data_IF_719644121495
#
_entry.id   IF_719644121495
#
_cell.length_a   1.000
_cell.length_b   1.000
_cell.length_c   1.000
_cell.angle_alpha   90.00
_cell.angle_beta   90.00
_cell.angle_gamma   90.00
#
_symmetry.space_group_name_H-M   'P 1'
#
loop_
_entity.id
_entity.type
_entity.pdbx_description
1 polymer ?
#
# COMPACT_ATOMS: atom_id res chain seq x y z
N UNK A 1 14.77 -52.50 42.00
CA UNK A 1 13.78 -52.54 43.12
C UNK A 1 13.17 -51.18 43.76
N UNK A 2 12.13 -50.40 42.83
CA UNK A 2 11.19 -50.84 41.41
C UNK A 2 12.24 -50.39 40.27
N UNK A 3 12.62 -50.88 39.01
CA UNK A 3 11.59 -50.94 37.94
C UNK A 3 10.63 -49.70 37.66
N UNK A 4 10.79 -49.43 36.44
CA UNK A 4 10.86 -49.39 35.49
C UNK A 4 9.55 -50.17 34.69
N UNK A 5 8.43 -49.37 34.30
CA UNK A 5 7.01 -49.67 33.72
C UNK A 5 6.80 -48.41 33.17
N UNK A 6 6.09 -48.01 31.72
CA UNK A 6 5.60 -47.23 31.55
C UNK A 6 6.58 -46.34 30.34
N UNK A 7 7.93 -46.22 30.27
CA UNK A 7 8.78 -46.23 29.26
C UNK A 7 8.82 -47.17 28.06
N UNK A 8 7.93 -48.34 27.77
CA UNK A 8 8.16 -49.32 26.92
C UNK A 8 6.57 -50.00 26.57
N UNK A 9 5.85 -49.06 25.54
CA UNK A 9 5.05 -49.59 24.96
C UNK A 9 4.89 -48.38 23.83
N UNK A 10 5.64 -48.84 22.87
CA UNK A 10 6.15 -48.59 21.32
C UNK A 10 6.10 -49.74 20.48
N UNK A 11 5.69 -49.89 19.45
CA UNK A 11 5.37 -51.18 18.67
C UNK A 11 4.25 -52.23 18.84
N UNK A 12 3.17 -52.27 18.57
CA UNK A 12 2.62 -52.32 17.59
C UNK A 12 2.12 -52.27 16.73
N UNK A 13 2.59 -52.72 15.18
CA UNK A 13 2.33 -51.65 13.77
C UNK A 13 0.97 -52.60 13.24
N UNK A 14 0.58 -51.79 12.56
CA UNK A 14 -0.58 -52.72 11.57
C UNK A 14 -1.88 -52.40 11.53
N UNK A 15 -3.22 -52.36 10.60
CA UNK A 15 -3.13 -53.03 9.52
C UNK A 15 -4.32 -52.41 8.90
N UNK A 16 -4.00 -52.28 7.73
CA UNK A 16 -5.18 -52.40 6.33
C UNK A 16 -6.64 -51.24 6.29
N UNK A 17 -6.99 -50.35 5.55
CA UNK A 17 -6.96 -50.78 3.83
C UNK A 17 -7.12 -48.94 2.95
N UNK A 18 -6.76 -48.56 1.97
CA UNK A 18 -6.89 -49.28 0.79
C UNK A 18 -7.47 -49.71 0.24
N UNK A 19 -7.73 -49.78 -1.37
CA UNK A 19 -7.26 -48.97 -2.85
C UNK A 19 -8.02 -49.65 -4.03
N UNK A 20 -8.14 -48.55 -4.37
CA UNK A 20 -7.78 -47.59 -6.09
C UNK A 20 -8.38 -46.02 -6.58
N UNK A 21 -7.95 -45.92 -7.02
CA UNK A 21 -7.89 -46.13 -9.17
C UNK A 21 -8.84 -46.13 -9.91
N UNK A 22 -8.69 -45.94 -11.18
CA UNK A 22 -7.58 -45.05 -12.20
C UNK A 22 -8.70 -44.69 -13.33
N UNK A 23 -7.53 -44.13 -14.13
CA UNK A 23 -7.91 -43.46 -16.09
C UNK A 23 -8.97 -42.67 -16.46
N UNK A 24 -9.52 -41.94 -17.08
CA UNK A 24 -8.52 -41.22 -18.46
C UNK A 24 -8.93 -40.30 -19.24
N UNK A 25 -8.94 -39.49 -20.01
CA UNK A 25 -9.17 -38.21 -20.32
C UNK A 25 -9.74 -38.85 -21.71
N UNK A 26 -10.71 -38.08 -22.92
CA UNK A 26 -9.99 -36.72 -23.50
C UNK A 26 -10.61 -35.29 -23.75
N UNK A 27 -9.67 -35.04 -24.89
CA UNK A 27 -9.99 -33.74 -25.30
C UNK A 27 -11.54 -33.87 -26.14
N UNK A 28 -11.69 -32.71 -26.76
CA UNK A 28 -11.48 -31.00 -27.27
C UNK A 28 -12.60 -30.22 -27.13
N UNK A 29 -13.07 -28.71 -27.25
CA UNK A 29 -12.23 -27.87 -28.29
C UNK A 29 -12.54 -26.22 -27.65
N UNK A 30 -11.67 -25.21 -28.19
CA UNK A 30 -12.47 -24.20 -27.70
C UNK A 30 -12.34 -23.18 -29.30
N UNK A 31 -13.36 -22.51 -29.43
CA UNK A 31 -12.98 -20.99 -29.75
C UNK A 31 -14.37 -19.91 -28.96
N UNK A 32 -13.75 -18.65 -29.40
CA UNK A 32 -14.17 -18.12 -28.81
C UNK A 32 -14.82 -16.78 -29.89
N UNK A 33 -15.92 -15.65 -28.91
CA UNK A 33 -15.92 -14.36 -29.41
C UNK A 33 -17.58 -14.28 -30.51
N UNK A 34 -18.40 -13.54 -29.68
CA UNK A 34 -19.41 -12.99 -30.21
C UNK A 34 -19.62 -11.78 -29.39
N UNK A 35 -19.67 -9.98 -30.37
CA UNK A 35 -19.45 -8.75 -28.92
C UNK A 35 -20.14 -8.06 -30.07
N UNK A 36 -21.50 -7.78 -30.14
CA UNK A 36 -22.13 -6.10 -30.50
C UNK A 36 -23.11 -5.53 -29.71
N UNK A 37 -23.09 -4.14 -29.93
CA UNK A 37 -23.15 -3.70 -30.79
C UNK A 37 -23.08 -1.95 -30.13
N UNK A 38 -22.58 -0.85 -31.26
CA UNK A 38 -22.87 0.12 -31.60
C UNK A 38 -21.70 1.49 -31.95
N UNK A 39 -22.39 1.78 -32.90
CA UNK A 39 -22.23 2.67 -34.14
C UNK A 39 -21.60 4.58 -32.99
N UNK A 40 -20.71 5.05 -33.45
CA UNK A 40 -20.92 6.30 -34.47
C UNK A 40 -19.93 6.92 -34.52
N UNK A 41 -20.28 7.80 -36.42
CA UNK A 41 -19.19 8.80 -36.71
C UNK A 41 -18.96 9.77 -37.06
N UNK A 42 -18.35 11.21 -37.13
CA UNK A 42 -17.64 11.04 -38.31
C UNK A 42 -16.06 11.86 -37.93
N UNK A 43 -16.00 12.20 -39.36
CA UNK A 43 -14.64 13.29 -39.27
C UNK A 43 -13.34 12.57 -38.80
N UNK A 44 -12.12 13.49 -39.65
CA UNK A 44 -11.68 13.49 -40.97
C UNK A 44 -10.32 13.72 -41.30
N UNK A 45 -10.32 14.33 -42.83
CA UNK A 45 -8.66 14.22 -42.88
C UNK A 45 -7.54 13.22 -42.85
N UNK A 46 -6.44 13.80 -43.84
CA UNK A 46 -5.30 12.93 -43.77
C UNK A 46 -4.27 13.33 -44.62
N UNK A 47 -3.20 12.88 -44.64
CA UNK A 47 -1.64 13.29 -45.21
C UNK A 47 -0.74 12.29 -45.81
N UNK A 48 -0.25 12.42 -47.17
CA UNK A 48 0.68 11.81 -47.23
C UNK A 48 2.41 12.37 -46.21
N UNK A 49 3.18 11.34 -45.70
CA UNK A 49 4.71 11.82 -45.73
C UNK A 49 5.31 10.84 -46.18
N UNK A 50 5.74 11.14 -47.69
CA UNK A 50 7.29 10.49 -48.00
C UNK A 50 8.32 10.84 -47.64
N UNK A 51 8.86 9.13 -47.06
CA UNK A 51 10.41 9.22 -46.23
C UNK A 51 12.03 9.02 -47.45
N UNK A 52 12.62 9.87 -47.37
CA UNK A 52 13.66 9.92 -48.31
C UNK A 52 14.92 9.21 -47.53
N UNK A 53 15.50 8.17 -47.78
CA UNK A 53 17.27 8.05 -47.61
C UNK A 53 18.27 8.56 -47.98
N UNK A 54 19.27 9.10 -46.99
CA UNK A 54 20.66 9.43 -47.16
C UNK A 54 21.52 9.57 -46.66
N UNK A 55 22.25 8.96 -45.59
CA UNK A 55 24.10 9.00 -46.45
C UNK A 55 24.07 10.29 -46.03
N UNK A 56 25.31 10.71 -45.12
CA UNK A 56 26.40 9.73 -44.63
C UNK A 56 26.92 10.79 -43.14
N UNK A 57 28.45 10.78 -42.55
CA UNK A 57 29.18 9.63 -42.47
C UNK A 57 29.88 9.60 -40.92
N UNK A 58 30.60 8.72 -40.56
CA UNK A 58 31.46 8.75 -39.86
C UNK A 58 31.45 8.55 -38.44
N UNK A 59 32.52 8.16 -37.62
CA UNK A 59 32.54 8.62 -36.08
C UNK A 59 33.92 8.36 -35.23
N UNK A 60 33.98 9.02 -34.44
CA UNK A 60 34.59 8.27 -33.13
C UNK A 60 34.37 8.41 -31.56
N UNK A 61 35.00 7.42 -30.55
CA UNK A 61 35.02 7.60 -29.09
C UNK A 61 33.88 7.17 -27.99
N UNK A 62 33.62 6.60 -27.43
CA UNK A 62 32.83 6.37 -26.42
C UNK A 62 32.38 7.60 -25.15
N UNK A 63 31.04 7.93 -25.19
CA UNK A 63 31.15 8.44 -23.66
C UNK A 63 31.28 7.67 -22.60
N UNK A 64 32.16 8.00 -21.54
CA UNK A 64 32.38 7.77 -20.46
C UNK A 64 30.79 7.56 -19.19
N UNK A 65 30.40 6.55 -18.87
CA UNK A 65 28.71 6.62 -18.08
C UNK A 65 29.55 7.16 -16.83
N UNK A 66 28.75 7.53 -16.49
CA UNK A 66 29.66 8.29 -14.90
C UNK A 66 29.57 7.63 -13.86
N UNK A 67 30.57 7.13 -12.75
CA UNK A 67 31.01 5.82 -12.39
C UNK A 67 29.71 5.98 -11.24
N UNK A 68 29.57 4.76 -10.66
CA UNK A 68 28.59 4.56 -9.48
C UNK A 68 29.03 5.46 -8.42
N UNK A 69 30.53 5.82 -7.97
CA UNK A 69 30.85 6.67 -6.95
C UNK A 69 30.70 7.82 -7.00
N UNK A 70 29.95 8.53 -8.32
CA UNK A 70 29.19 10.00 -8.47
C UNK A 70 28.25 10.12 -8.26
N UNK A 71 27.15 9.01 -8.01
CA UNK A 71 25.90 9.08 -7.63
C UNK A 71 25.77 8.56 -6.19
N UNK A 72 26.86 8.25 -5.69
CA UNK A 72 26.50 7.79 -4.19
C UNK A 72 27.10 8.80 -3.42
N UNK A 73 28.23 10.36 -3.76
CA UNK A 73 29.27 11.24 -3.29
C UNK A 73 27.54 12.83 -3.12
N UNK A 74 26.69 12.42 -4.25
CA UNK A 74 25.59 13.10 -4.18
C UNK A 74 24.65 13.06 -3.10
N UNK A 75 25.46 13.35 -1.33
CA UNK A 75 24.46 13.08 -0.52
C UNK A 75 22.91 13.74 -0.20
N UNK A 76 22.22 12.59 0.03
CA UNK A 76 21.01 12.68 -0.06
C UNK A 76 20.70 12.87 1.44
N UNK A 77 21.35 14.32 1.80
CA UNK A 77 20.77 15.05 2.97
C UNK A 77 19.25 15.05 2.77
N UNK A 78 18.73 15.25 4.02
CA UNK A 78 17.37 15.41 4.79
C UNK A 78 16.74 15.99 3.74
N UNK A 79 15.53 15.77 3.12
CA UNK A 79 14.97 16.55 2.29
C UNK A 79 14.67 17.95 2.76
N UNK A 80 14.72 19.06 2.27
CA UNK A 80 14.83 20.28 2.96
C UNK A 80 13.40 20.49 3.35
N UNK A 81 12.43 20.58 4.10
CA UNK A 81 11.04 20.78 4.70
C UNK A 81 11.05 22.09 4.10
N UNK A 82 9.76 22.58 3.28
CA UNK A 82 9.76 24.08 2.87
C UNK A 82 8.01 24.49 3.41
N UNK A 83 8.51 25.44 4.19
CA UNK A 83 7.19 25.88 5.21
C UNK A 83 6.51 26.33 4.01
N UNK A 84 5.10 26.13 4.19
CA UNK A 84 3.84 26.31 3.61
C UNK A 84 3.87 28.20 3.83
N UNK A 85 3.41 28.65 2.80
CA UNK A 85 2.84 29.89 2.96
C UNK A 85 1.36 29.97 3.96
N UNK A 86 1.50 30.66 4.87
CA UNK A 86 0.46 30.94 5.84
C UNK A 86 0.36 29.98 7.01
N UNK A 87 1.80 29.33 7.22
CA UNK A 87 1.87 27.95 8.20
C UNK A 87 1.48 28.20 9.46
N UNK A 88 0.85 27.74 10.34
CA UNK A 88 0.10 27.50 11.89
C UNK A 88 1.04 27.77 12.58
N UNK A 89 1.97 26.82 12.11
CA UNK A 89 3.18 27.08 13.24
C UNK A 89 3.16 25.89 14.47
N UNK A 90 2.73 25.20 14.40
CA UNK A 90 2.20 23.94 15.29
C UNK A 90 2.87 23.12 15.35
N UNK A 91 3.53 23.26 17.13
CA UNK A 91 4.94 21.84 17.04
C UNK A 91 4.43 20.30 17.29
N UNK A 92 3.43 20.82 18.14
CA UNK A 92 2.49 19.23 18.34
C UNK A 92 0.89 18.51 18.35
N UNK A 93 1.11 17.42 18.22
CA UNK A 93 -0.69 17.43 17.09
C UNK A 93 -0.85 15.99 17.53
N UNK A 94 -1.72 15.56 16.88
CA UNK A 94 -2.57 13.78 17.54
C UNK A 94 -2.85 13.39 15.66
N UNK A 95 -2.06 12.57 15.39
CA UNK A 95 -2.08 11.59 14.08
C UNK A 95 -3.81 10.90 14.33
N UNK A 96 -4.74 10.94 13.39
CA UNK A 96 -5.62 10.08 13.47
C UNK A 96 -5.91 8.79 12.94
N UNK A 97 -5.39 7.88 12.56
CA UNK A 97 -5.75 6.98 11.49
C UNK A 97 -6.47 5.97 11.29
N UNK A 98 -7.49 6.29 10.53
CA UNK A 98 -8.72 5.30 10.25
C UNK A 98 -7.92 3.82 9.12
N UNK A 99 -7.93 2.65 9.82
CA UNK A 99 -7.36 1.83 9.42
C UNK A 99 -8.67 0.78 9.31
N UNK A 100 -9.40 1.18 7.51
CA UNK A 100 -10.30 0.11 7.60
C UNK A 100 -10.17 -0.90 6.47
N UNK A 101 -10.81 -2.17 6.32
CA UNK A 101 -10.57 -3.09 5.53
C UNK A 101 -10.64 -2.50 3.85
N UNK A 102 -11.13 -1.57 3.59
CA UNK A 102 -10.82 -1.30 2.05
C UNK A 102 -10.92 0.55 1.81
N UNK A 103 -9.92 0.77 2.98
CA UNK A 103 -9.07 2.22 2.73
C UNK A 103 -8.36 2.73 3.89
N UNK A 104 -7.44 3.53 3.48
CA UNK A 104 -6.71 4.48 4.62
C UNK A 104 -7.10 5.97 4.87
N UNK A 105 -7.66 6.50 5.89
CA UNK A 105 -7.49 7.29 5.95
C UNK A 105 -6.20 8.28 7.40
N UNK A 106 -5.56 9.33 6.58
CA UNK A 106 -4.97 9.72 8.12
C UNK A 106 -5.37 11.44 7.90
N UNK A 107 -5.21 11.77 9.14
CA UNK A 107 -5.44 13.30 9.07
C UNK A 107 -4.93 13.51 10.83
N UNK A 108 -4.31 14.48 10.65
CA UNK A 108 -3.30 15.20 11.72
C UNK A 108 -3.53 16.58 11.83
N UNK A 109 -4.21 16.56 13.36
CA UNK A 109 -4.95 17.72 13.84
C UNK A 109 -3.48 18.10 14.93
N UNK A 110 -4.13 19.60 15.32
CA UNK A 110 -3.54 19.98 16.50
C UNK A 110 -4.07 19.87 17.82
N UNK A 111 -4.02 19.75 18.95
CA UNK A 111 -3.98 19.22 20.28
C UNK A 111 -5.39 19.97 20.74
N UNK A 112 -6.05 20.90 20.10
CA UNK A 112 -7.40 21.24 19.84
C UNK A 112 -8.23 20.46 19.27
N UNK A 113 -7.85 19.69 18.17
CA UNK A 113 -8.62 19.09 16.92
C UNK A 113 -8.71 19.38 15.98
N UNK A 114 -8.46 20.65 15.40
CA UNK A 114 -8.76 21.47 14.36
C UNK A 114 -7.78 20.85 13.31
N UNK A 115 -8.05 20.48 12.18
CA UNK A 115 -7.33 19.79 11.35
C UNK A 115 -5.94 20.72 10.28
N UNK A 116 -4.92 19.84 10.72
CA UNK A 116 -3.72 20.73 9.56
C UNK A 116 -3.60 20.19 8.20
N UNK A 117 -3.64 19.12 8.13
CA UNK A 117 -3.73 17.83 6.73
C UNK A 117 -4.51 16.81 7.11
N UNK A 118 -4.75 15.90 5.85
CA UNK A 118 -5.37 15.13 5.82
C UNK A 118 -4.79 14.44 4.34
N UNK A 119 -4.79 12.79 4.34
CA UNK A 119 -4.93 12.12 2.98
C UNK A 119 -5.62 10.82 3.24
N UNK A 120 -5.71 9.90 1.94
CA UNK A 120 -6.53 8.98 1.82
C UNK A 120 -5.59 8.54 0.48
N UNK A 121 -6.00 7.25 0.51
CA UNK A 121 -5.61 6.27 -0.04
C UNK A 121 -6.45 6.58 -1.94
N UNK A 122 -7.67 7.43 -1.88
CA UNK A 122 -8.30 8.34 -2.82
C UNK A 122 -7.62 9.17 -3.56
N UNK A 123 -7.36 10.27 -2.15
CA UNK A 123 -6.27 11.45 -2.54
C UNK A 123 -5.06 11.37 -3.28
N UNK A 124 -4.23 10.09 -2.85
CA UNK A 124 -2.58 9.63 -3.60
C UNK A 124 -2.99 8.35 -5.02
N UNK A 125 -4.12 8.92 -4.84
CA UNK A 125 -4.74 8.26 -6.85
C UNK A 125 -5.02 6.81 -7.03
N UNK A 126 -4.75 5.71 -5.49
CA UNK A 126 -5.29 4.22 -5.59
C UNK A 126 -6.28 4.44 -5.88
N UNK A 127 -7.35 3.31 -6.46
CA UNK A 127 -8.16 2.62 -7.22
C UNK A 127 -8.80 1.31 -6.99
N UNK A 128 -10.14 1.08 -6.77
CA UNK A 128 -10.65 -0.58 -6.33
C UNK A 128 -9.99 -1.00 -5.47
N UNK A 129 -9.56 -2.40 -5.42
CA UNK A 129 -9.00 -3.19 -4.46
C UNK A 129 -7.46 -2.90 -4.05
N UNK A 130 -6.65 -1.89 -4.89
CA UNK A 130 -5.08 -1.34 -4.58
C UNK A 130 -5.37 0.01 -3.09
N UNK A 131 -6.69 0.85 -2.83
CA UNK A 131 -6.40 1.13 -1.61
C UNK A 131 -6.57 0.20 -0.32
N UNK A 132 -7.00 -1.01 0.04
CA UNK A 132 -6.84 -1.97 0.89
C UNK A 132 -5.07 -2.27 1.23
N UNK A 133 -4.61 -1.26 0.72
CA UNK A 133 -2.60 -2.27 0.57
C UNK A 133 -1.96 -1.70 1.54
N UNK A 134 -0.95 -1.95 2.33
CA UNK A 134 -0.09 -1.81 3.37
C UNK A 134 0.71 -0.41 2.19
N UNK A 135 1.05 -0.48 1.04
CA UNK A 135 1.87 0.39 0.30
C UNK A 135 0.82 1.87 -0.04
N UNK A 136 -0.55 1.67 -0.10
CA UNK A 136 -1.27 2.73 -0.11
C UNK A 136 -1.19 3.88 1.17
N UNK A 137 -1.13 2.74 2.42
CA UNK A 137 -1.45 3.55 3.58
C UNK A 137 0.25 3.91 3.92
N UNK A 138 1.34 3.50 3.62
CA UNK A 138 2.52 3.76 3.80
C UNK A 138 2.12 5.47 2.83
N UNK A 139 2.06 5.55 1.30
CA UNK A 139 1.85 6.45 0.89
C UNK A 139 1.14 7.99 1.60
N UNK A 140 -0.11 7.57 1.86
CA UNK A 140 -1.04 8.24 2.75
C UNK A 140 -0.55 8.82 3.47
N UNK A 141 0.01 8.11 4.57
CA UNK A 141 1.12 8.79 5.88
C UNK A 141 2.09 9.55 5.21
N UNK A 142 3.20 9.87 4.42
CA UNK A 142 4.39 10.23 3.79
C UNK A 142 3.12 11.53 2.79
N UNK A 143 2.34 11.46 2.26
CA UNK A 143 1.40 12.85 2.20
C UNK A 143 0.84 13.39 2.92
N UNK A 144 0.55 13.25 4.15
CA UNK A 144 0.02 13.78 5.21
C UNK A 144 1.07 14.26 6.27
N UNK A 145 2.06 13.43 6.03
CA UNK A 145 3.19 13.59 7.07
C UNK A 145 3.81 14.95 6.67
N UNK A 146 4.84 14.78 5.17
CA UNK A 146 5.03 16.31 4.51
C UNK A 146 3.98 17.44 4.96
N UNK A 147 2.77 17.32 4.59
CA UNK A 147 2.49 18.26 4.73
C UNK A 147 1.64 19.45 6.01
N UNK A 148 1.97 18.07 7.17
CA UNK A 148 2.14 18.53 8.70
C UNK A 148 3.30 19.03 9.04
N UNK A 149 4.37 18.94 8.28
CA UNK A 149 5.98 19.25 8.23
C UNK A 149 5.92 20.53 7.89
N UNK A 150 5.51 21.00 6.52
CA UNK A 150 5.22 22.16 5.80
C UNK A 150 4.70 23.12 6.98
N UNK A 151 3.41 22.82 7.74
CA UNK A 151 2.97 23.81 8.96
C UNK A 151 3.72 23.65 10.44
N UNK A 152 4.78 23.21 10.33
CA UNK A 152 5.89 23.40 11.41
C UNK A 152 5.54 22.06 12.43
N UNK A 153 4.72 20.77 12.31
CA UNK A 153 4.84 19.90 13.53
C UNK A 153 5.66 18.95 13.47
N UNK A 154 6.11 18.76 14.69
CA UNK A 154 7.24 17.59 15.16
C UNK A 154 6.94 16.44 16.19
N UNK A 155 6.23 16.66 17.12
CA UNK A 155 5.83 15.76 17.90
C UNK A 155 4.21 15.64 17.75
N UNK A 156 4.25 13.85 17.26
CA UNK A 156 2.36 13.81 17.13
C UNK A 156 2.33 12.43 18.47
N UNK A 157 1.08 12.54 18.88
CA UNK A 157 0.61 11.51 19.79
C UNK A 157 -0.71 10.62 18.36
N UNK A 158 -0.10 9.54 18.65
CA UNK A 158 -1.10 8.35 17.10
C UNK A 158 -2.06 7.97 17.92
N UNK A 159 -3.52 7.99 16.74
CA UNK A 159 -4.51 7.43 17.35
C UNK A 159 -5.30 6.32 16.10
N UNK A 160 -4.90 4.87 16.69
CA UNK A 160 -5.89 4.32 15.22
C UNK A 160 -6.88 3.69 15.73
N UNK A 161 -7.65 3.80 14.84
CA UNK A 161 -8.94 3.27 14.41
C UNK A 161 -9.21 2.45 13.40
N UNK A 162 -9.53 1.08 14.03
CA UNK A 162 -9.89 -0.30 13.36
C UNK A 162 -8.36 -0.91 12.77
N UNK A 163 -8.80 -2.50 12.36
CA UNK A 163 -8.21 -3.28 12.25
C UNK A 163 -7.74 -3.55 11.13
N UNK A 164 -7.75 -2.71 9.94
CA UNK A 164 -7.33 -2.40 8.62
C UNK A 164 -5.98 -2.78 8.76
N UNK A 165 -5.44 -3.66 7.36
CA UNK A 165 -4.22 -4.16 6.75
C UNK A 165 -3.34 -2.49 6.91
N UNK A 166 -3.46 -1.55 6.85
CA UNK A 166 -3.07 -0.05 6.62
C UNK A 166 -2.50 0.11 7.76
N UNK A 167 -2.67 -0.14 9.00
CA UNK A 167 -2.68 -0.01 10.91
C UNK A 167 -0.93 0.50 10.83
N UNK A 168 -0.37 -0.86 10.67
CA UNK A 168 1.18 -0.66 11.38
C UNK A 168 1.63 0.03 10.15
N UNK A 169 1.61 0.23 8.50
CA UNK A 169 2.24 0.96 7.45
C UNK A 169 1.97 1.83 7.79
N UNK A 170 1.21 2.52 8.12
CA UNK A 170 0.85 4.20 8.11
C UNK A 170 1.81 4.51 9.52
N UNK A 171 1.64 3.83 10.46
CA UNK A 171 2.99 4.17 12.09
C UNK A 171 4.36 4.30 11.25
N UNK A 172 4.54 3.35 10.53
CA UNK A 172 6.06 2.90 10.84
C UNK A 172 6.34 4.08 9.32
N UNK A 173 5.30 4.53 8.39
CA UNK A 173 5.76 5.75 7.44
C UNK A 173 5.65 6.68 8.47
N UNK A 174 4.96 7.01 9.25
CA UNK A 174 5.05 8.32 9.82
C UNK A 174 6.30 9.01 10.57
N UNK A 175 6.90 7.74 11.05
CA UNK A 175 8.33 7.72 11.96
C UNK A 175 9.04 8.07 10.50
N UNK A 176 8.45 7.28 9.86
CA UNK A 176 10.35 7.95 8.51
C UNK A 176 10.09 8.44 7.70
N UNK A 177 9.38 9.30 7.97
CA UNK A 177 9.10 10.92 7.29
C UNK A 177 9.88 11.94 8.48
N UNK A 178 10.04 11.48 9.86
CA UNK A 178 10.42 12.44 10.99
C UNK A 178 9.97 13.05 11.62
N UNK A 179 8.99 12.40 11.80
CA UNK A 179 7.93 12.77 12.81
C UNK A 179 7.60 12.39 13.98
N UNK A 180 7.94 12.61 15.07
CA UNK A 180 8.62 12.18 16.56
C UNK A 180 7.26 11.59 17.55
N UNK A 181 7.19 10.45 17.85
CA UNK A 181 6.07 9.55 18.30
C UNK A 181 5.99 9.39 19.64
N UNK A 182 5.25 10.51 20.34
CA UNK A 182 4.76 10.58 21.99
C UNK A 182 4.14 9.43 22.47
N UNK A 183 3.55 8.65 21.79
CA UNK A 183 2.67 7.77 21.57
C UNK A 183 1.64 7.06 20.99
N UNK A 184 1.11 5.91 21.27
CA UNK A 184 0.37 5.08 19.97
C UNK A 184 -0.95 5.21 20.96
N UNK A 185 -2.23 5.04 20.76
CA UNK A 185 -3.23 4.81 21.35
C UNK A 185 -4.42 3.99 20.04
N UNK A 186 -4.91 2.71 21.17
CA UNK A 186 -5.84 2.52 19.96
C UNK A 186 -7.49 3.00 20.27
N UNK A 187 -8.00 3.63 19.24
CA UNK A 187 -9.79 4.31 19.43
C UNK A 187 -10.62 3.14 18.63
N UNK A 188 -10.28 2.00 18.75
CA UNK A 188 -10.86 1.41 17.94
C UNK A 188 -12.16 1.09 18.63
N UNK A 189 -13.31 1.87 18.52
CA UNK A 189 -14.74 1.70 19.04
C UNK A 189 -15.47 -0.14 19.51
N UNK A 190 -14.94 -0.84 20.66
CA UNK A 190 -15.57 -1.61 21.12
C UNK A 190 -16.91 -1.45 21.75
N UNK A 191 -18.13 -1.72 20.75
CA UNK A 191 -19.77 -1.50 21.30
C UNK A 191 -19.88 -2.60 23.02
N UNK A 192 -20.54 -2.10 24.29
CA UNK A 192 -20.83 -2.49 25.43
C UNK A 192 -22.23 -3.31 25.05
N UNK A 193 -22.38 -4.04 24.04
CA UNK A 193 -23.52 -4.13 23.47
C UNK A 193 -24.62 -3.71 23.10
N UNK A 194 -25.12 -3.75 21.73
CA UNK A 194 -25.99 -2.38 20.92
C UNK A 194 -26.51 -2.83 19.92
N UNK A 195 -26.46 -1.62 18.66
CA UNK A 195 -26.78 -2.39 17.54
C UNK A 195 -26.56 -3.35 16.79
N UNK A 196 -27.15 -4.24 16.73
CA UNK A 196 -26.90 -5.81 15.82
C UNK A 196 -26.05 -5.91 14.80
N UNK A 197 -25.28 -6.38 14.97
CA UNK A 197 -24.19 -6.13 13.21
C UNK A 197 -25.15 -6.78 11.96
N UNK A 198 -24.40 -6.31 11.36
CA UNK A 198 -25.21 -6.75 9.75
C UNK A 198 -25.38 -8.70 9.69
N UNK A 199 -25.81 -8.81 9.13
CA UNK A 199 -26.02 -10.55 8.58
C UNK A 199 -25.29 -10.76 7.75
N UNK A 200 -24.12 -12.01 8.18
CA UNK A 200 -22.95 -12.58 7.81
C UNK A 200 -23.24 -12.21 6.01
N UNK A 201 -22.61 -11.86 5.58
CA UNK A 201 -22.56 -12.07 4.30
C UNK A 201 -23.11 -13.59 3.29
N UNK A 202 -23.38 -14.43 2.73
CA UNK A 202 -22.95 -14.82 1.80
C UNK A 202 -22.28 -14.66 0.50
N UNK A 203 -21.41 -15.64 0.30
CA UNK A 203 -20.40 -14.91 -0.74
C UNK A 203 -18.98 -15.98 -0.89
#
# INVERSE_FOLDING_TARGET
MAEEEQKKVEETEATSAAKPEAAEAPKEVKPEAAKAPKEVKPAAEGKEEKKAEGKTDDGPAPAEAPSAAELLSTDLGPAKIVKAKGSKNVVNGIATICATFNNTLVSITDMHGNVVSWSSAGKVGFRGSRKSTAFAAQQVAQDAGRQAMSHGLKEVEIRVKGPGSGRESAIRALQAIGLEINGIKDVTPVPHNGCRPRKKRRV
#
